data_IF_818920817677
#
_entry.id   IF_818920817677
#
_cell.length_a   1.000
_cell.length_b   1.000
_cell.length_c   1.000
_cell.angle_alpha   90.00
_cell.angle_beta   90.00
_cell.angle_gamma   90.00
#
_symmetry.space_group_name_H-M   'P 1'
#
loop_
_entity.id
_entity.type
_entity.pdbx_description
1 polymer ?
#
# COMPACT_ATOMS: atom_id res chain seq x y z
N UNK A 1 22.90 -13.37 62.50
CA UNK A 1 23.05 -11.74 62.59
C UNK A 1 24.22 -11.04 61.94
N UNK A 2 24.47 -11.41 60.41
CA UNK A 2 24.23 -9.98 60.07
C UNK A 2 25.53 -8.82 60.43
N UNK A 3 26.46 -9.00 59.42
CA UNK A 3 26.85 -8.05 58.64
C UNK A 3 28.40 -8.03 58.73
N UNK A 4 28.63 -8.66 57.61
CA UNK A 4 30.30 -8.46 56.67
C UNK A 4 30.33 -7.25 56.07
N UNK A 5 31.21 -6.65 56.93
CA UNK A 5 31.57 -5.02 56.05
C UNK A 5 33.28 -5.64 55.45
N UNK A 6 33.03 -6.25 54.35
CA UNK A 6 34.63 -6.59 53.35
C UNK A 6 34.60 -5.11 52.27
N UNK A 7 35.53 -4.32 52.85
CA UNK A 7 36.16 -3.24 52.01
C UNK A 7 37.16 -4.54 52.00
N UNK A 8 37.98 -4.47 50.75
CA UNK A 8 39.45 -4.63 50.54
C UNK A 8 39.60 -5.32 48.91
N UNK A 9 39.33 -4.05 47.96
CA UNK A 9 40.12 -3.87 46.64
C UNK A 9 40.87 -5.13 46.19
N UNK A 10 40.67 -5.22 44.63
CA UNK A 10 41.86 -5.13 43.71
C UNK A 10 41.93 -6.58 43.39
N UNK A 11 40.94 -6.77 42.15
CA UNK A 11 42.03 -7.24 40.62
C UNK A 11 40.78 -7.11 40.08
N UNK A 12 40.60 -6.62 38.95
CA UNK A 12 39.91 -6.89 37.31
C UNK A 12 40.65 -6.07 36.52
N UNK A 13 41.26 -7.01 35.97
CA UNK A 13 41.82 -6.52 34.41
C UNK A 13 40.89 -5.39 33.72
N UNK A 14 42.06 -4.49 34.22
CA UNK A 14 41.82 -3.16 32.61
C UNK A 14 42.40 -4.01 31.25
N UNK A 15 41.45 -4.33 30.48
CA UNK A 15 41.39 -4.11 28.54
C UNK A 15 41.13 -3.01 28.05
N UNK A 16 41.73 -2.40 27.54
CA UNK A 16 41.40 -1.30 26.41
C UNK A 16 40.64 -1.66 25.13
N UNK A 17 39.41 -1.72 25.09
CA UNK A 17 38.54 -1.66 23.86
C UNK A 17 39.42 -0.17 22.89
N UNK A 18 40.37 -0.29 22.48
CA UNK A 18 40.82 0.29 21.32
C UNK A 18 40.06 -0.25 20.12
N UNK A 19 39.08 -0.49 19.71
CA UNK A 19 38.11 -0.29 18.52
C UNK A 19 38.05 0.95 17.79
N UNK A 20 39.64 0.89 17.18
CA UNK A 20 39.38 1.47 15.70
C UNK A 20 37.96 2.72 15.03
N UNK A 21 38.22 3.72 15.79
CA UNK A 21 37.31 4.82 14.62
C UNK A 21 38.27 4.58 13.43
N UNK A 22 37.29 4.81 12.18
CA UNK A 22 37.88 5.25 10.42
C UNK A 22 37.75 6.41 10.90
N UNK A 23 38.61 7.32 10.99
CA UNK A 23 39.12 8.51 10.42
C UNK A 23 38.62 8.70 8.67
N UNK A 24 37.51 9.21 8.98
CA UNK A 24 36.61 9.63 7.58
C UNK A 24 37.42 10.90 7.80
N UNK A 25 37.99 11.12 6.30
CA UNK A 25 39.27 12.23 5.87
C UNK A 25 38.14 12.75 5.28
N UNK A 26 38.27 14.07 5.88
CA UNK A 26 37.71 15.63 5.34
C UNK A 26 38.59 16.07 3.91
N UNK A 27 37.54 15.55 2.65
CA UNK A 27 37.76 15.74 1.63
C UNK A 27 36.83 16.67 1.04
N UNK A 28 36.81 17.85 0.86
CA UNK A 28 36.73 19.14 0.71
C UNK A 28 35.79 18.85 -0.79
N UNK A 29 34.32 18.92 -0.33
CA UNK A 29 33.42 19.32 -1.20
C UNK A 29 33.32 20.17 -1.78
N UNK A 30 34.13 20.44 -3.21
CA UNK A 30 33.56 21.19 -4.03
C UNK A 30 33.22 20.53 -5.42
N UNK A 31 32.94 20.90 -6.01
CA UNK A 31 32.36 19.78 -7.28
C UNK A 31 32.03 19.13 -7.67
N UNK A 32 30.31 18.43 -6.97
CA UNK A 32 29.27 17.98 -7.92
C UNK A 32 28.47 17.31 -6.78
N UNK A 33 27.34 18.49 -6.68
CA UNK A 33 26.14 18.12 -6.08
C UNK A 33 25.18 18.83 -7.00
N UNK A 34 24.35 18.49 -8.06
CA UNK A 34 23.08 19.18 -8.42
C UNK A 34 22.05 18.82 -7.68
N UNK A 35 22.04 19.24 -6.50
CA UNK A 35 20.70 18.91 -5.81
C UNK A 35 19.65 18.52 -6.72
N UNK A 36 18.95 17.27 -7.57
CA UNK A 36 17.68 17.48 -7.66
C UNK A 36 16.86 17.82 -6.45
N UNK A 37 16.71 18.43 -5.53
CA UNK A 37 16.09 18.19 -4.18
C UNK A 37 15.13 19.42 -4.29
N UNK A 38 13.93 19.46 -4.94
CA UNK A 38 13.00 20.93 -4.63
C UNK A 38 12.98 20.72 -3.28
N UNK A 39 13.13 21.48 -2.34
CA UNK A 39 12.73 21.77 -1.02
C UNK A 39 11.55 21.88 -0.33
N UNK A 40 10.61 22.07 -1.65
CA UNK A 40 9.39 22.72 -1.40
C UNK A 40 7.95 21.58 -1.74
N UNK A 41 7.42 20.91 -0.55
CA UNK A 41 6.57 20.29 -0.51
C UNK A 41 5.53 21.05 -0.28
N UNK A 42 4.52 21.61 -1.14
CA UNK A 42 3.47 22.40 -1.26
C UNK A 42 2.27 21.69 -0.91
N UNK A 43 1.99 20.81 0.53
CA UNK A 43 0.86 20.41 0.98
C UNK A 43 -0.55 21.42 0.82
N UNK A 44 -1.61 20.88 0.47
CA UNK A 44 -2.81 21.54 0.77
C UNK A 44 -3.06 21.32 2.63
N UNK A 45 -2.73 22.92 2.88
CA UNK A 45 -2.83 23.13 4.48
C UNK A 45 -4.79 22.63 4.37
N UNK A 46 -5.52 21.31 5.49
CA UNK A 46 -6.39 21.43 5.55
C UNK A 46 -6.98 22.50 6.95
N UNK A 47 -7.55 23.32 6.59
CA UNK A 47 -8.11 24.47 7.51
C UNK A 47 -8.80 23.21 8.70
N UNK A 48 -8.23 22.91 9.96
CA UNK A 48 -8.97 22.61 11.36
C UNK A 48 -9.52 23.79 11.94
N UNK A 49 -10.80 23.69 11.60
CA UNK A 49 -11.30 25.02 12.22
C UNK A 49 -11.87 24.11 13.73
N UNK A 50 -10.77 24.70 14.95
CA UNK A 50 -10.77 24.66 16.47
C UNK A 50 -11.74 25.58 16.96
N UNK A 51 -13.20 25.22 17.29
CA UNK A 51 -13.47 26.38 17.98
C UNK A 51 -13.36 27.69 18.46
N UNK A 52 -14.49 28.30 17.94
CA UNK A 52 -15.59 29.33 18.38
C UNK A 52 -17.17 29.39 17.61
N UNK A 53 -17.77 28.92 18.37
CA UNK A 53 -19.38 29.05 17.79
C UNK A 53 -19.96 28.07 16.99
N UNK A 54 -20.53 27.41 17.99
CA UNK A 54 -21.38 26.40 18.03
C UNK A 54 -22.76 25.96 17.49
N UNK A 55 -22.77 25.07 16.24
CA UNK A 55 -23.76 24.34 14.83
C UNK A 55 -23.11 23.55 15.10
N UNK A 56 -23.99 22.98 16.55
CA UNK A 56 -24.81 21.46 16.65
C UNK A 56 -26.27 21.96 16.40
N UNK A 57 -27.14 21.68 14.94
CA UNK A 57 -27.87 22.42 15.40
C UNK A 57 -28.82 22.87 13.88
N UNK A 58 -29.48 21.92 13.23
CA UNK A 58 -30.41 22.16 12.72
C UNK A 58 -30.70 23.52 11.62
N UNK A 59 -29.95 23.64 10.33
CA UNK A 59 -30.28 24.91 9.49
C UNK A 59 -30.69 24.08 8.02
N UNK A 60 -31.84 23.89 7.79
CA UNK A 60 -33.13 23.72 6.81
C UNK A 60 -32.18 24.55 5.27
N UNK A 61 -31.66 23.44 4.67
CA UNK A 61 -31.07 23.48 3.76
C UNK A 61 -31.53 22.49 2.95
N UNK A 62 -32.45 22.65 2.30
CA UNK A 62 -33.84 21.59 1.62
C UNK A 62 -33.16 22.11 0.21
N UNK A 63 -31.71 21.66 -0.13
CA UNK A 63 -30.92 21.71 -1.61
C UNK A 63 -32.08 20.26 -1.78
N UNK A 64 -32.79 20.14 -2.87
CA UNK A 64 -33.45 19.13 -3.46
C UNK A 64 -32.51 17.95 -3.86
N UNK A 65 -32.12 17.07 -3.03
CA UNK A 65 -31.36 15.79 -3.38
C UNK A 65 -32.87 15.49 -4.52
N UNK A 66 -32.07 16.02 -5.85
CA UNK A 66 -32.84 15.04 -6.86
C UNK A 66 -32.75 13.72 -6.69
N UNK A 67 -34.06 13.03 -6.43
CA UNK A 67 -33.85 11.72 -6.56
C UNK A 67 -33.75 10.99 -7.61
N UNK A 68 -31.83 11.08 -7.90
CA UNK A 68 -31.34 10.43 -8.71
C UNK A 68 -32.09 8.98 -8.74
N UNK A 69 -33.34 8.65 -9.70
CA UNK A 69 -33.74 7.79 -9.43
C UNK A 69 -32.78 6.66 -9.85
N UNK A 70 -32.85 5.54 -8.83
CA UNK A 70 -31.87 4.29 -8.75
C UNK A 70 -32.21 3.81 -10.00
N UNK A 71 -31.21 3.78 -11.09
CA UNK A 71 -30.89 3.35 -12.11
C UNK A 71 -31.23 1.87 -11.91
N UNK A 72 -32.13 1.34 -12.32
CA UNK A 72 -32.30 -0.31 -12.32
C UNK A 72 -31.30 -0.94 -12.95
N UNK A 73 -30.40 -1.60 -12.44
CA UNK A 73 -29.28 -2.28 -13.03
C UNK A 73 -30.31 -3.52 -13.87
N UNK A 74 -30.21 -3.79 -15.29
CA UNK A 74 -30.78 -4.48 -15.96
C UNK A 74 -29.82 -5.75 -15.45
N UNK A 75 -30.50 -6.51 -15.11
CA UNK A 75 -29.78 -8.14 -14.79
C UNK A 75 -29.93 -8.69 -16.06
N UNK A 76 -28.76 -8.98 -16.98
CA UNK A 76 -29.01 -9.80 -18.31
C UNK A 76 -29.03 -10.88 -17.70
N UNK A 77 -29.96 -12.06 -18.30
CA UNK A 77 -29.74 -13.41 -17.83
C UNK A 77 -28.89 -14.24 -18.49
N UNK A 78 -27.86 -15.21 -17.05
CA UNK A 78 -26.91 -16.09 -18.00
C UNK A 78 -27.14 -16.95 -18.58
N UNK A 79 -26.43 -16.98 -20.01
CA UNK A 79 -26.43 -18.23 -20.48
C UNK A 79 -25.99 -19.60 -19.65
N UNK A 80 -26.65 -20.42 -20.11
CA UNK A 80 -26.59 -21.63 -19.51
C UNK A 80 -26.25 -22.74 -19.91
N UNK A 81 -25.95 -22.89 -21.34
CA UNK A 81 -25.61 -24.26 -22.19
C UNK A 81 -24.13 -24.16 -22.16
N UNK A 82 -23.76 -25.06 -22.32
CA UNK A 82 -22.73 -25.42 -21.91
C UNK A 82 -21.56 -25.60 -22.97
N UNK A 83 -21.87 -25.51 -24.05
CA UNK A 83 -21.48 -25.67 -25.18
C UNK A 83 -21.09 -24.29 -26.12
N UNK A 84 -22.21 -23.23 -25.71
CA UNK A 84 -21.66 -21.43 -25.62
C UNK A 84 -20.49 -21.27 -24.67
N UNK A 85 -20.68 -21.21 -23.71
CA UNK A 85 -19.60 -21.15 -22.56
C UNK A 85 -18.45 -21.51 -22.82
N UNK A 86 -18.08 -22.78 -23.62
CA UNK A 86 -16.58 -23.15 -23.70
C UNK A 86 -16.09 -22.53 -25.26
N UNK A 87 -17.35 -22.42 -25.70
CA UNK A 87 -16.90 -22.06 -26.86
C UNK A 87 -16.47 -20.28 -27.44
N UNK A 88 -17.54 -19.98 -26.52
CA UNK A 88 -17.64 -17.89 -26.63
C UNK A 88 -17.23 -17.24 -25.37
N UNK A 89 -16.63 -15.92 -25.48
CA UNK A 89 -16.64 -15.47 -23.99
C UNK A 89 -18.19 -14.51 -24.06
N UNK A 90 -18.72 -15.12 -22.81
CA UNK A 90 -20.25 -14.94 -23.02
C UNK A 90 -20.31 -13.32 -22.28
N UNK A 91 -21.22 -12.13 -22.63
CA UNK A 91 -20.87 -11.03 -21.89
C UNK A 91 -19.73 -9.77 -22.68
N UNK A 92 -18.94 -10.49 -23.66
CA UNK A 92 -17.77 -9.36 -24.26
C UNK A 92 -18.74 -8.60 -25.20
N UNK A 93 -19.86 -8.65 -25.56
CA UNK A 93 -20.36 -7.87 -26.83
C UNK A 93 -21.45 -6.85 -25.17
N UNK A 94 -21.00 -5.63 -25.45
CA UNK A 94 -22.14 -4.60 -24.78
C UNK A 94 -22.80 -4.33 -25.72
N UNK A 95 -22.58 -4.76 -27.20
CA UNK A 95 -23.85 -3.37 -27.95
C UNK A 95 -25.03 -4.33 -27.99
N UNK A 96 -26.19 -3.85 -28.73
CA UNK A 96 -27.66 -4.33 -29.14
C UNK A 96 -27.13 -5.34 -30.34
N UNK A 97 -26.16 -5.18 -31.13
CA UNK A 97 -26.14 -5.89 -32.10
C UNK A 97 -24.73 -6.34 -32.28
N UNK A 98 -24.37 -7.90 -31.98
CA UNK A 98 -22.94 -8.64 -32.28
C UNK A 98 -23.21 -10.01 -31.75
N UNK A 99 -22.40 -10.72 -31.91
CA UNK A 99 -22.19 -12.09 -31.95
C UNK A 99 -20.72 -11.79 -30.30
N UNK A 100 -21.24 -12.42 -29.48
CA UNK A 100 -19.87 -12.49 -28.55
C UNK A 100 -18.35 -12.97 -29.28
N UNK A 101 -17.41 -12.51 -28.86
CA UNK A 101 -15.80 -13.02 -28.76
C UNK A 101 -15.88 -14.48 -28.91
N UNK A 102 -15.71 -15.43 -29.92
CA UNK A 102 -15.41 -16.61 -29.95
C UNK A 102 -13.72 -16.47 -29.54
N UNK A 103 -13.62 -18.29 -28.83
CA UNK A 103 -12.21 -18.60 -28.45
C UNK A 103 -11.03 -19.30 -29.40
N UNK A 104 -10.22 -18.80 -29.59
CA UNK A 104 -9.19 -19.53 -30.52
C UNK A 104 -8.58 -20.15 -29.81
N UNK A 105 -7.75 -21.11 -30.45
CA UNK A 105 -6.66 -22.33 -30.11
C UNK A 105 -5.72 -21.36 -29.21
N UNK A 106 -4.70 -21.95 -28.61
CA UNK A 106 -3.72 -21.88 -27.48
C UNK A 106 -2.77 -21.02 -28.26
N UNK A 107 -2.26 -20.96 -29.07
CA UNK A 107 -1.00 -21.38 -30.05
C UNK A 107 -1.51 -19.93 -30.56
N UNK A 108 -2.65 -19.05 -30.55
CA UNK A 108 -2.96 -17.70 -31.13
C UNK A 108 -2.91 -16.72 -30.30
N UNK A 109 -2.57 -16.78 -28.79
CA UNK A 109 -2.66 -16.28 -27.82
C UNK A 109 -1.20 -16.50 -27.42
N UNK A 110 -0.44 -14.77 -26.80
CA UNK A 110 0.74 -14.49 -26.78
C UNK A 110 0.91 -15.56 -25.11
N UNK A 111 2.67 -16.40 -25.49
CA UNK A 111 2.79 -17.06 -24.04
C UNK A 111 3.13 -16.42 -22.82
N UNK A 112 3.14 -15.35 -22.47
CA UNK A 112 3.13 -14.84 -21.25
C UNK A 112 1.70 -15.18 -20.28
N UNK A 113 0.89 -14.95 -21.47
CA UNK A 113 -1.04 -14.89 -20.29
C UNK A 113 -0.80 -16.64 -19.87
N UNK A 114 -0.07 -17.81 -20.69
CA UNK A 114 -0.13 -18.46 -19.20
C UNK A 114 1.43 -18.81 -18.41
N UNK A 115 1.72 -17.69 -18.49
CA UNK A 115 3.09 -17.54 -17.71
C UNK A 115 2.32 -16.74 -16.18
N UNK A 116 1.01 -16.19 -16.61
CA UNK A 116 0.51 -15.29 -15.17
C UNK A 116 0.33 -16.15 -14.09
N UNK A 117 0.30 -15.32 -12.88
CA UNK A 117 0.13 -15.69 -11.57
C UNK A 117 -1.46 -16.04 -11.20
N UNK A 118 -2.64 -16.92 -11.52
CA UNK A 118 -3.25 -16.91 -11.26
C UNK A 118 -4.13 -17.18 -9.98
N UNK A 119 -2.98 -17.66 -8.76
CA UNK A 119 -3.37 -18.16 -7.80
C UNK A 119 -3.68 -17.30 -6.22
N UNK A 120 -3.05 -17.21 -5.04
CA UNK A 120 -3.33 -16.56 -3.81
C UNK A 120 -2.00 -15.55 -4.15
N UNK A 121 -2.04 -14.21 -4.26
CA UNK A 121 -1.12 -12.93 -4.53
C UNK A 121 0.22 -13.63 -3.45
N UNK A 122 0.84 -13.53 -3.93
CA UNK A 122 2.57 -13.85 -3.08
C UNK A 122 2.55 -13.14 -1.71
N UNK A 123 3.32 -14.00 -1.21
CA UNK A 123 3.85 -13.35 0.57
C UNK A 123 4.77 -11.98 -0.04
N UNK A 124 4.92 -11.24 1.32
CA UNK A 124 6.65 -11.07 1.04
C UNK A 124 7.57 -11.43 1.58
N UNK A 125 7.54 -12.66 2.10
CA UNK A 125 8.24 -13.79 2.53
C UNK A 125 9.18 -14.38 1.29
N UNK A 126 7.90 -14.59 0.18
CA UNK A 126 8.29 -15.04 -1.32
C UNK A 126 9.12 -14.10 -1.99
N UNK A 127 9.10 -12.98 -1.73
CA UNK A 127 9.11 -12.25 -2.98
C UNK A 127 10.53 -11.31 -2.95
N UNK A 128 11.51 -11.18 -4.00
CA UNK A 128 12.65 -11.07 -3.78
C UNK A 128 12.32 -9.48 -3.46
N UNK A 129 13.41 -9.32 -2.46
CA UNK A 129 13.78 -7.94 -1.96
C UNK A 129 14.51 -6.77 -3.03
N UNK A 130 14.77 -7.10 -4.09
CA UNK A 130 15.82 -6.27 -5.31
C UNK A 130 14.47 -5.82 -6.30
N UNK A 131 13.14 -6.26 -6.46
CA UNK A 131 12.53 -6.54 -7.22
C UNK A 131 11.54 -5.08 -6.63
N UNK A 132 10.79 -4.45 -7.68
CA UNK A 132 9.89 -3.30 -7.20
C UNK A 132 8.43 -3.59 -6.17
N UNK A 133 8.10 -4.75 -6.98
CA UNK A 133 6.93 -5.66 -6.58
C UNK A 133 6.94 -6.02 -4.89
N UNK A 134 7.93 -6.27 -4.18
CA UNK A 134 8.73 -6.74 -2.72
C UNK A 134 7.94 -5.18 -2.07
N UNK A 135 8.92 -4.11 -2.41
CA UNK A 135 8.69 -2.47 -1.75
C UNK A 135 7.01 -2.36 -1.68
N UNK A 136 6.34 -2.50 -2.85
CA UNK A 136 4.91 -2.49 -2.88
C UNK A 136 4.24 -3.10 -2.02
N UNK A 137 4.51 -4.49 -1.17
CA UNK A 137 3.92 -5.49 -0.71
C UNK A 137 4.18 -4.47 0.69
N UNK A 138 5.65 -4.50 0.99
CA UNK A 138 6.10 -3.90 2.49
C UNK A 138 5.33 -2.69 2.57
N UNK A 139 5.01 -1.55 1.75
CA UNK A 139 4.06 -0.20 1.88
C UNK A 139 2.76 -0.79 2.41
N UNK A 140 2.35 -1.20 1.37
CA UNK A 140 1.00 -1.78 1.60
C UNK A 140 0.36 -2.77 3.09
N UNK A 141 1.47 -3.57 3.76
CA UNK A 141 1.63 -4.19 4.77
C UNK A 141 1.70 -2.78 6.04
N UNK A 142 2.94 -2.49 5.80
CA UNK A 142 2.84 -0.93 6.58
C UNK A 142 2.04 0.11 6.72
N UNK A 143 1.02 0.22 5.69
CA UNK A 143 -0.34 0.77 5.86
C UNK A 143 -1.80 0.75 6.32
N UNK A 144 -1.48 -1.01 6.29
CA UNK A 144 -2.51 -2.05 6.94
C UNK A 144 -2.66 -1.75 8.32
N UNK A 145 -0.94 -2.22 8.81
CA UNK A 145 -0.80 -1.53 10.43
C UNK A 145 -0.70 -0.41 11.06
N UNK A 146 -0.97 0.86 10.50
CA UNK A 146 -0.63 1.82 10.59
C UNK A 146 -2.61 2.43 11.27
N UNK A 147 -3.16 2.09 9.75
CA UNK A 147 -4.69 2.24 9.61
C UNK A 147 -5.01 0.83 11.30
N UNK A 148 -4.67 -0.09 11.45
CA UNK A 148 -4.94 -0.91 12.80
C UNK A 148 -4.74 0.23 13.61
N UNK A 149 -3.52 0.64 14.19
CA UNK A 149 -3.07 1.74 14.89
C UNK A 149 -4.13 2.57 15.35
N UNK A 150 -4.41 3.63 14.11
CA UNK A 150 -4.90 4.71 14.40
C UNK A 150 -6.28 4.11 14.75
N UNK A 151 -6.97 3.38 14.16
CA UNK A 151 -8.09 2.95 15.03
C UNK A 151 -8.55 2.48 16.09
N UNK A 152 -7.21 1.65 16.68
CA UNK A 152 -6.99 1.46 18.06
C UNK A 152 -7.18 2.92 18.96
N UNK A 153 -6.09 4.13 18.09
CA UNK A 153 -6.19 5.38 19.24
C UNK A 153 -7.50 5.79 19.10
N UNK A 154 -7.57 6.12 20.95
CA UNK A 154 -8.80 7.15 21.07
C UNK A 154 -8.31 8.81 20.66
N UNK A 155 -8.72 9.13 19.97
CA UNK A 155 -8.55 10.51 19.37
C UNK A 155 -7.14 10.73 19.02
#
# INVERSE_FOLDING_TARGET
MSRICCILQKSIYVLPRNVFYPQVANINNSLCAKKFHTNETNYAVKKTTTAAGGVLGLGKGKKKLGKLGAMEKKELPVETDPEKLVNYVCGSNIYVTGEDVKLKDDSEYPEWLWSLHTGKPPSIEELDPNTKQYWLRVRAAGMRRNNRLRGMRKF
#
